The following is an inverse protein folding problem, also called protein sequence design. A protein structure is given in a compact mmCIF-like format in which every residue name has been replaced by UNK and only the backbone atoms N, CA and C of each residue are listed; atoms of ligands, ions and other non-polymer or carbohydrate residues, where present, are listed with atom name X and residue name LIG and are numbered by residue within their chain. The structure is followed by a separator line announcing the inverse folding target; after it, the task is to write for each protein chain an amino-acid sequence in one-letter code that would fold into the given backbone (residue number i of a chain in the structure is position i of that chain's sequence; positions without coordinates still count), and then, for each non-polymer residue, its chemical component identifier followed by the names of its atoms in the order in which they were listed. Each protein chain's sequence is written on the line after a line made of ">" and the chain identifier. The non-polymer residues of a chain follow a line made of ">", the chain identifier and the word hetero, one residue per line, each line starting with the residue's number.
data_IF_733973795689
#
_entry.id   IF_733973795689
#
_cell.length_a   1.000
_cell.length_b   1.000
_cell.length_c   1.000
_cell.angle_alpha   90.00
_cell.angle_beta   90.00
_cell.angle_gamma   90.00
#
_symmetry.space_group_name_H-M   'P 1'
#
loop_
_entity.id
_entity.type
_entity.pdbx_description
1 polymer ?
#
# COMPACT_ATOMS: atom_id res chain seq x y z
N UNK A 1 25.39 40.12 7.97
CA UNK A 1 25.69 39.38 8.10
C UNK A 1 25.50 37.91 8.87
N UNK A 2 25.96 38.49 9.89
CA UNK A 2 25.51 37.25 11.45
C UNK A 2 24.48 36.57 11.58
N UNK A 3 22.78 37.56 11.47
CA UNK A 3 21.59 35.97 10.91
C UNK A 3 21.87 35.52 10.33
N UNK A 4 22.27 35.57 8.96
CA UNK A 4 22.53 34.50 7.85
C UNK A 4 22.85 33.56 8.12
N UNK A 5 24.42 33.83 8.46
CA UNK A 5 25.07 33.29 8.97
C UNK A 5 24.77 31.54 10.13
N UNK A 6 24.04 32.83 11.10
CA UNK A 6 23.35 31.99 12.38
C UNK A 6 22.36 30.61 11.57
N UNK A 7 21.35 31.65 10.70
CA UNK A 7 20.23 30.37 10.29
C UNK A 7 20.88 29.23 9.54
N UNK A 8 22.13 29.57 8.28
CA UNK A 8 22.14 28.80 7.78
C UNK A 8 23.12 27.40 8.50
N UNK A 9 23.22 27.92 9.66
CA UNK A 9 24.00 26.86 10.63
C UNK A 9 23.04 26.18 11.29
N UNK A 10 21.49 26.93 11.89
CA UNK A 10 20.44 26.43 12.64
C UNK A 10 19.61 25.21 11.51
N UNK A 11 19.75 25.11 10.16
CA UNK A 11 19.26 25.04 9.31
C UNK A 11 19.96 24.07 8.85
N UNK A 12 21.28 23.35 9.05
CA UNK A 12 22.05 22.45 8.84
C UNK A 12 22.09 21.21 9.41
N UNK A 13 21.97 21.88 11.27
CA UNK A 13 21.77 21.09 12.41
C UNK A 13 20.88 20.51 12.53
N UNK A 14 19.49 21.29 12.35
CA UNK A 14 17.84 20.87 11.71
C UNK A 14 18.06 19.59 11.02
N UNK A 15 18.81 19.85 9.80
CA UNK A 15 18.40 19.09 8.01
C UNK A 15 18.70 17.69 8.53
N UNK A 16 20.48 17.91 9.37
CA UNK A 16 20.87 16.57 10.07
C UNK A 16 20.07 15.33 10.77
N UNK A 17 19.75 16.41 12.03
CA UNK A 17 18.34 15.41 12.78
C UNK A 17 17.43 15.32 12.21
N UNK A 18 16.64 15.66 11.31
CA UNK A 18 15.53 15.55 10.77
C UNK A 18 15.80 14.15 9.53
N UNK A 19 17.02 14.60 9.21
CA UNK A 19 17.38 13.80 7.83
C UNK A 19 17.74 12.04 8.48
N UNK A 20 18.48 12.34 9.77
CA UNK A 20 18.71 10.82 10.81
C UNK A 20 17.22 10.33 10.99
N UNK A 21 16.35 11.05 11.59
CA UNK A 21 15.24 10.54 12.05
C UNK A 21 14.30 10.04 11.06
N UNK A 22 14.06 10.35 9.75
CA UNK A 22 13.50 9.96 8.12
C UNK A 22 14.69 8.74 8.14
N UNK A 23 15.86 8.48 7.81
CA UNK A 23 16.30 7.31 7.34
C UNK A 23 15.94 6.07 8.84
N UNK A 24 16.51 6.51 10.00
CA UNK A 24 15.93 5.80 10.87
C UNK A 24 14.09 5.14 10.54
N UNK A 25 13.35 5.71 10.39
CA UNK A 25 12.22 5.51 10.03
C UNK A 25 12.17 4.74 8.39
N UNK A 26 12.79 4.82 7.48
CA UNK A 26 13.11 4.16 6.30
C UNK A 26 13.57 2.82 6.42
N UNK A 27 14.61 2.81 7.11
CA UNK A 27 14.90 1.47 7.86
C UNK A 27 13.72 0.10 8.22
N UNK A 28 13.08 0.88 9.14
CA UNK A 28 12.06 0.24 9.95
C UNK A 28 11.29 -0.08 9.02
N UNK A 29 10.77 0.29 7.83
CA UNK A 29 9.59 0.46 7.25
C UNK A 29 10.19 -0.42 5.58
N UNK A 30 11.47 -0.63 5.14
CA UNK A 30 12.27 -1.67 4.38
C UNK A 30 12.29 -3.19 5.43
N UNK A 31 12.54 -3.24 6.71
CA UNK A 31 12.81 -4.11 7.24
C UNK A 31 10.84 -4.59 7.45
N UNK A 32 10.34 -3.78 7.52
CA UNK A 32 8.62 -4.57 7.68
C UNK A 32 8.26 -5.04 6.24
N UNK A 33 8.57 -4.05 5.07
CA UNK A 33 8.57 -4.66 3.53
C UNK A 33 8.82 -5.54 3.57
N UNK A 34 9.36 -6.33 4.14
CA UNK A 34 10.49 -7.64 4.09
C UNK A 34 9.70 -8.68 4.44
N UNK A 35 9.76 -8.61 6.00
CA UNK A 35 9.58 -9.45 6.97
C UNK A 35 8.06 -9.45 7.30
N UNK A 36 7.33 -8.65 6.84
CA UNK A 36 5.66 -8.78 7.72
C UNK A 36 5.09 -9.43 6.68
N UNK A 37 5.03 -9.70 5.01
CA UNK A 37 4.35 -10.04 4.10
C UNK A 37 4.17 -11.76 4.50
N UNK A 38 5.09 -12.34 4.27
CA UNK A 38 5.07 -13.98 4.30
C UNK A 38 4.42 -14.35 5.76
N UNK A 39 4.28 -13.11 6.84
CA UNK A 39 4.06 -13.69 8.39
C UNK A 39 2.53 -13.06 8.38
N UNK A 40 1.78 -12.49 7.55
CA UNK A 40 0.68 -11.82 7.34
C UNK A 40 -0.08 -13.05 6.21
N UNK A 41 0.37 -13.28 5.17
CA UNK A 41 -0.11 -13.91 4.02
C UNK A 41 -0.60 -15.25 4.33
N UNK A 42 -1.14 -15.43 5.42
CA UNK A 42 -0.86 -17.07 5.86
C UNK A 42 -0.85 -18.11 4.23
N UNK A 43 0.64 -18.24 3.88
CA UNK A 43 1.03 -18.95 2.84
C UNK A 43 0.13 -18.35 1.27
N UNK A 44 -0.69 -17.63 1.42
CA UNK A 44 -1.22 -16.77 -0.10
C UNK A 44 -0.14 -16.67 -0.95
N UNK A 45 -0.03 -16.71 -2.10
CA UNK A 45 0.66 -16.18 -3.13
C UNK A 45 0.05 -14.27 -3.09
N UNK A 46 1.59 -13.94 -3.38
CA UNK A 46 1.54 -12.19 -3.28
C UNK A 46 0.70 -11.73 -4.33
N UNK A 47 0.12 -10.61 -4.42
CA UNK A 47 -0.94 -10.29 -5.70
C UNK A 47 -0.53 -8.04 -5.45
N UNK A 48 -1.05 -7.89 -6.47
CA UNK A 48 -0.80 -6.43 -6.84
C UNK A 48 -2.39 -6.31 -6.70
N UNK A 49 -2.85 -4.90 -6.83
CA UNK A 49 -3.79 -4.21 -7.35
C UNK A 49 -4.33 -4.57 -8.61
N UNK A 50 -3.72 -5.00 -9.59
CA UNK A 50 -3.80 -4.92 -10.79
C UNK A 50 -4.79 -5.45 -11.05
N UNK A 51 -6.11 -5.59 -11.97
CA UNK A 51 -7.04 -6.38 -12.28
C UNK A 51 -6.26 -6.92 -13.19
N UNK A 52 -6.92 -8.48 -12.99
CA UNK A 52 -6.67 -9.39 -14.16
C UNK A 52 -7.28 -8.81 -15.54
N UNK A 53 -6.38 -8.91 -16.86
CA UNK A 53 -6.84 -8.80 -18.33
C UNK A 53 -6.98 -10.12 -18.39
N UNK A 54 -8.60 -10.05 -19.01
CA UNK A 54 -8.69 -11.52 -19.38
C UNK A 54 -8.23 -12.70 -19.92
N UNK A 55 -8.46 -13.56 -19.79
CA UNK A 55 -7.75 -14.53 -20.58
C UNK A 55 -8.77 -15.95 -20.60
N UNK A 56 -9.62 -15.64 -21.40
CA UNK A 56 -10.99 -16.39 -21.61
C UNK A 56 -11.77 -16.39 -22.48
N UNK A 57 -11.53 -16.94 -24.18
CA UNK A 57 -12.09 -16.66 -25.54
C UNK A 57 -13.65 -17.32 -25.64
N UNK A 58 -14.34 -17.39 -24.65
CA UNK A 58 -15.96 -18.24 -24.31
C UNK A 58 -16.71 -16.83 -23.65
N UNK A 59 -17.41 -16.76 -24.73
CA UNK A 59 -18.64 -15.78 -24.61
C UNK A 59 -19.60 -16.57 -24.05
N UNK A 60 -20.05 -16.72 -22.96
CA UNK A 60 -21.29 -17.06 -22.26
C UNK A 60 -21.95 -15.43 -23.13
N UNK A 61 -23.31 -15.55 -22.97
CA UNK A 61 -24.05 -14.21 -23.33
C UNK A 61 -24.46 -13.74 -22.42
N UNK A 62 -23.96 -13.67 -21.28
CA UNK A 62 -24.67 -13.34 -20.10
C UNK A 62 -23.81 -13.27 -18.80
N UNK A 63 -23.15 -12.46 -18.21
CA UNK A 63 -22.25 -12.51 -16.58
C UNK A 63 -23.55 -13.37 -15.72
N UNK A 64 -22.71 -13.91 -15.05
CA UNK A 64 -23.63 -14.56 -13.74
C UNK A 64 -23.85 -13.27 -12.88
N UNK A 65 -25.41 -13.53 -12.22
CA UNK A 65 -25.53 -12.54 -11.16
C UNK A 65 -24.58 -12.95 -9.90
N UNK A 66 -24.58 -11.83 -8.76
CA UNK A 66 -23.58 -11.83 -7.82
C UNK A 66 -24.01 -12.98 -6.97
N UNK A 67 -25.24 -13.33 -7.20
CA UNK A 67 -25.42 -14.52 -5.81
C UNK A 67 -24.98 -15.86 -6.92
N UNK A 68 -24.98 -15.91 -8.14
CA UNK A 68 -24.44 -17.11 -9.00
C UNK A 68 -22.90 -17.11 -9.09
N UNK A 69 -22.40 -15.99 -8.88
CA UNK A 69 -21.06 -15.79 -8.47
C UNK A 69 -20.41 -16.37 -6.83
N UNK A 70 -21.02 -15.45 -5.79
CA UNK A 70 -21.00 -16.27 -4.91
C UNK A 70 -20.70 -17.99 -4.16
N UNK A 71 -21.97 -18.29 -5.49
CA UNK A 71 -21.91 -19.78 -4.97
C UNK A 71 -20.87 -20.26 -5.89
N UNK A 72 -20.51 -20.01 -6.93
CA UNK A 72 -19.11 -20.66 -7.55
C UNK A 72 -17.98 -20.49 -6.90
N UNK A 73 -17.72 -19.06 -6.20
CA UNK A 73 -16.21 -18.51 -5.44
C UNK A 73 -16.86 -19.95 -4.55
N UNK A 74 -17.45 -19.94 -3.79
CA UNK A 74 -17.63 -20.83 -2.57
C UNK A 74 -17.46 -21.87 -3.07
N UNK A 75 -17.97 -22.66 -4.30
CA UNK A 75 -17.78 -23.98 -4.57
C UNK A 75 -16.42 -24.49 -4.80
N UNK A 76 -15.42 -23.47 -5.17
CA UNK A 76 -14.34 -23.92 -5.08
C UNK A 76 -13.36 -24.04 -4.23
N UNK A 77 -14.10 -23.42 -2.84
CA UNK A 77 -13.21 -23.79 -1.35
C UNK A 77 -12.15 -23.23 -1.92
N UNK A 78 -11.93 -21.75 -1.69
CA UNK A 78 -10.80 -20.30 -2.20
C UNK A 78 -10.02 -20.62 -0.78
N UNK A 79 -8.89 -20.32 -1.39
CA UNK A 79 -7.44 -20.85 -0.07
C UNK A 79 -7.91 -19.24 0.53
N UNK A 80 -7.39 -19.19 1.96
CA UNK A 80 -7.72 -18.07 2.86
C UNK A 80 -8.72 -17.72 3.22
N UNK A 81 -9.85 -18.11 3.07
CA UNK A 81 -11.12 -17.88 3.53
C UNK A 81 -12.13 -19.11 3.98
N UNK A 82 -13.02 -19.20 4.84
CA UNK A 82 -13.62 -20.15 5.27
C UNK A 82 -15.00 -20.49 5.27
N UNK A 83 -15.77 -18.88 5.20
CA UNK A 83 -17.00 -18.39 4.87
C UNK A 83 -17.15 -17.68 4.24
N UNK A 84 -18.19 -16.78 3.55
CA UNK A 84 -18.50 -15.63 3.10
C UNK A 84 -18.56 -14.85 4.25
N UNK A 85 -18.54 -14.91 4.76
CA UNK A 85 -19.03 -13.66 5.87
C UNK A 85 -17.59 -12.91 6.25
N UNK A 86 -16.44 -13.63 6.01
CA UNK A 86 -15.11 -12.52 5.87
C UNK A 86 -14.92 -11.86 5.15
N UNK A 87 -15.71 -12.04 3.37
CA UNK A 87 -15.66 -11.04 2.28
C UNK A 87 -16.22 -9.42 2.80
N UNK A 88 -15.72 -8.71 3.21
CA UNK A 88 -16.19 -6.79 3.79
C UNK A 88 -16.40 -6.04 2.35
N UNK A 89 -15.79 -6.61 1.19
CA UNK A 89 -16.36 -6.07 -0.02
C UNK A 89 -16.25 -7.00 -1.22
N UNK A 90 -17.37 -6.46 -1.89
CA UNK A 90 -17.55 -7.03 -3.63
C UNK A 90 -17.38 -5.87 -4.47
N UNK A 91 -16.96 -6.17 -5.49
CA UNK A 91 -16.88 -4.94 -6.88
C UNK A 91 -17.23 -6.13 -8.08
N UNK A 92 -17.88 -5.67 -8.66
CA UNK A 92 -18.18 -5.74 -10.68
C UNK A 92 -17.52 -5.09 -11.42
N UNK A 93 -16.62 -5.50 -12.15
CA UNK A 93 -16.20 -4.87 -13.28
C UNK A 93 -16.50 -4.80 -14.68
N UNK A 94 -17.93 -4.17 -14.91
CA UNK A 94 -18.47 -4.80 -15.97
C UNK A 94 -17.58 -4.63 -17.21
N UNK A 95 -16.81 -4.13 -17.66
CA UNK A 95 -16.06 -3.58 -18.59
C UNK A 95 -15.05 -4.60 -19.22
N UNK A 96 -15.18 -5.72 -18.01
CA UNK A 96 -13.91 -6.78 -17.86
C UNK A 96 -14.54 -8.26 -17.31
N UNK A 97 -16.10 -7.93 -17.26
CA UNK A 97 -16.73 -8.99 -16.57
C UNK A 97 -16.01 -10.15 -15.19
N UNK A 98 -15.28 -9.16 -14.21
CA UNK A 98 -14.88 -9.81 -13.70
C UNK A 98 -15.35 -9.17 -12.05
N UNK A 99 -15.39 -10.45 -10.93
CA UNK A 99 -16.00 -9.84 -9.89
C UNK A 99 -15.02 -9.83 -8.59
N UNK A 100 -14.64 -8.70 -7.93
CA UNK A 100 -14.05 -8.89 -7.27
C UNK A 100 -14.37 -9.09 -5.35
N UNK A 101 -13.43 -9.96 -4.92
CA UNK A 101 -13.78 -9.77 -3.16
C UNK A 101 -12.97 -9.97 -2.77
N UNK A 102 -12.99 -9.09 -1.42
CA UNK A 102 -11.86 -8.61 -0.69
C UNK A 102 -12.25 -8.57 0.95
N UNK A 103 -11.48 -9.24 1.85
CA UNK A 103 -11.37 -9.24 3.09
C UNK A 103 -10.48 -7.95 3.68
N UNK A 104 -10.44 -6.56 3.53
CA UNK A 104 -9.76 -5.21 3.91
C UNK A 104 -9.12 -5.87 5.05
N UNK A 105 -9.68 -6.48 5.80
CA UNK A 105 -8.97 -6.20 7.60
C UNK A 105 -7.68 -7.35 7.21
N UNK A 106 -7.74 -8.68 6.36
CA UNK A 106 -6.88 -9.76 6.30
C UNK A 106 -5.72 -9.23 4.95
N UNK A 107 -6.21 -8.34 3.94
CA UNK A 107 -5.52 -7.95 2.88
C UNK A 107 -5.79 -9.10 1.80
N UNK A 108 -7.05 -9.78 1.75
CA UNK A 108 -7.27 -11.18 0.95
C UNK A 108 -7.89 -10.46 -0.17
N UNK A 109 -7.32 -10.70 -1.51
CA UNK A 109 -8.66 -10.42 -2.91
C UNK A 109 -8.47 -12.00 -3.80
N UNK A 110 -9.82 -11.80 -3.84
CA UNK A 110 -10.02 -13.05 -4.61
C UNK A 110 -10.43 -12.23 -5.99
N UNK A 111 -10.73 -12.80 -7.39
CA UNK A 111 -11.15 -12.18 -8.48
C UNK A 111 -11.69 -13.49 -9.00
N UNK A 112 -12.58 -13.24 -9.62
CA UNK A 112 -13.49 -14.12 -10.29
C UNK A 112 -14.32 -13.96 -11.57
N UNK A 113 -13.68 -14.70 -12.70
CA UNK A 113 -14.45 -14.25 -13.75
C UNK A 113 -16.24 -14.23 -13.92
N UNK A 114 -16.70 -13.28 -14.21
CA UNK A 114 -17.95 -13.16 -13.60
C UNK A 114 -18.57 -14.19 -15.42
N UNK A 115 -18.37 -14.69 -16.03
CA UNK A 115 -19.15 -15.43 -17.04
C UNK A 115 -19.21 -17.09 -16.43
N UNK A 116 -17.95 -17.18 -16.04
CA UNK A 116 -17.79 -18.68 -16.27
C UNK A 116 -17.82 -19.46 -14.63
N UNK A 117 -17.57 -18.03 -13.29
CA UNK A 117 -17.00 -18.33 -12.42
C UNK A 117 -16.04 -18.87 -11.91
N UNK A 118 -14.98 -19.11 -12.84
CA UNK A 118 -13.64 -19.51 -12.68
C UNK A 118 -13.26 -18.37 -12.14
N UNK A 119 -12.13 -18.96 -10.42
CA UNK A 119 -11.02 -17.63 -9.89
C UNK A 119 -9.80 -17.73 -10.64
N UNK A 120 -9.56 -16.22 -11.15
CA UNK A 120 -8.51 -16.48 -12.05
C UNK A 120 -7.70 -16.15 -11.04
N UNK A 121 -7.38 -14.94 -10.42
CA UNK A 121 -6.18 -14.55 -9.28
C UNK A 121 -6.79 -14.36 -7.93
N UNK A 122 -6.06 -15.08 -7.13
CA UNK A 122 -6.15 -14.17 -5.51
C UNK A 122 -5.06 -14.26 -5.31
N UNK A 123 -4.79 -14.01 -3.56
CA UNK A 123 -3.52 -13.88 -2.93
C UNK A 123 -3.46 -12.74 -1.85
N UNK A 124 -3.03 -12.39 -1.20
CA UNK A 124 -1.96 -11.38 0.11
C UNK A 124 -2.18 -10.13 -1.13
N UNK A 125 -2.54 -9.28 -0.57
CA UNK A 125 -1.79 -7.30 -1.05
C UNK A 125 -1.32 -7.00 -0.18
N UNK A 126 -0.03 -7.59 -0.50
CA UNK A 126 1.36 -6.69 0.31
C UNK A 126 1.71 -5.32 0.12
N UNK A 127 0.92 -4.94 -1.04
CA UNK A 127 1.36 -3.46 -1.60
C UNK A 127 0.49 -2.37 -0.53
N UNK A 128 -1.25 -2.87 -0.50
CA UNK A 128 -1.93 -2.14 0.20
C UNK A 128 -2.01 -2.59 1.96
N UNK A 129 -1.32 -3.58 2.26
CA UNK A 129 -0.75 -4.02 3.53
C UNK A 129 -0.01 -3.20 4.02
N UNK A 130 1.11 -2.06 3.21
CA UNK A 130 2.06 -1.55 3.92
C UNK A 130 2.08 -0.51 3.86
N UNK A 131 0.96 0.16 2.54
CA UNK A 131 0.28 1.39 2.46
C UNK A 131 -0.50 1.49 4.14
N UNK A 132 -0.96 0.48 4.25
CA UNK A 132 -2.28 1.19 5.64
C UNK A 132 -1.56 0.48 6.84
N UNK A 133 -0.56 -0.60 6.72
CA UNK A 133 0.00 -1.35 8.20
C UNK A 133 1.48 -0.47 8.20
N UNK A 134 2.28 -0.01 7.17
CA UNK A 134 3.65 0.13 7.65
C UNK A 134 3.95 1.22 8.60
N UNK A 135 5.37 1.58 8.61
CA UNK A 135 5.88 2.63 9.63
C UNK A 135 4.76 2.09 11.15
N UNK A 136 4.77 0.85 11.87
CA UNK A 136 4.67 0.11 12.94
C UNK A 136 2.74 0.43 13.18
N UNK A 137 2.23 0.81 11.71
CA UNK A 137 0.38 0.53 11.80
C UNK A 137 0.02 -0.87 12.29
N UNK A 138 0.81 -1.99 11.77
CA UNK A 138 0.54 -3.02 12.01
C UNK A 138 0.52 -3.40 13.90
N UNK A 139 1.14 -2.60 14.51
CA UNK A 139 1.10 -2.75 15.85
C UNK A 139 -0.58 -2.39 16.56
N UNK A 140 -0.44 -1.25 16.26
CA UNK A 140 -1.55 -0.19 16.94
C UNK A 140 -1.68 1.25 15.37
N UNK A 141 -2.61 1.34 15.17
CA UNK A 141 -3.06 2.49 14.53
C UNK A 141 -2.46 3.66 15.06
N UNK A 142 -2.84 3.96 16.52
CA UNK A 142 -2.49 5.14 17.53
C UNK A 142 -1.38 4.95 17.40
N UNK A 143 0.21 3.95 17.22
CA UNK A 143 1.52 3.88 17.08
C UNK A 143 1.77 4.65 15.66
N UNK A 144 1.39 4.09 14.44
CA UNK A 144 1.49 3.99 13.38
C UNK A 144 1.06 5.74 13.28
N UNK A 145 -0.20 6.15 13.24
CA UNK A 145 -0.94 7.32 12.38
C UNK A 145 0.11 8.75 12.59
N UNK A 146 0.57 8.91 14.18
CA UNK A 146 1.62 9.69 14.52
C UNK A 146 2.82 9.52 14.24
N UNK A 147 3.75 8.71 13.83
CA UNK A 147 5.06 8.50 13.07
C UNK A 147 4.54 8.66 11.41
N UNK A 148 3.61 8.56 10.43
CA UNK A 148 3.24 8.70 9.61
C UNK A 148 3.02 9.85 9.66
N UNK A 149 2.52 10.64 9.84
CA UNK A 149 1.96 12.35 9.91
C UNK A 149 3.46 13.14 10.28
N UNK A 150 4.09 12.56 11.28
CA UNK A 150 5.35 13.49 11.78
C UNK A 150 6.03 13.41 10.48
N UNK A 151 6.42 11.94 10.23
CA UNK A 151 7.51 11.56 8.73
C UNK A 151 7.24 12.54 7.86
N UNK A 152 5.94 12.98 7.57
CA UNK A 152 5.25 13.53 6.46
C UNK A 152 5.63 14.71 6.73
N UNK A 153 5.37 15.60 7.58
CA UNK A 153 5.75 17.12 8.35
C UNK A 153 7.39 17.00 7.74
N UNK A 154 7.79 16.28 8.32
CA UNK A 154 9.52 16.24 8.81
C UNK A 154 10.20 16.39 7.70
N UNK A 155 9.64 15.73 6.56
CA UNK A 155 10.15 15.31 5.29
C UNK A 155 10.24 16.69 4.02
N UNK A 156 8.71 17.24 4.48
CA UNK A 156 8.21 18.69 3.68
C UNK A 156 9.41 19.54 4.31
N UNK A 157 9.64 19.58 5.72
CA UNK A 157 10.36 20.89 6.20
C UNK A 157 12.54 19.91 5.86
N UNK A 158 12.48 18.64 5.63
CA UNK A 158 13.76 18.49 5.18
C UNK A 158 14.04 19.12 3.35
N UNK A 159 12.77 18.54 2.72
CA UNK A 159 12.93 19.32 1.33
C UNK A 159 13.18 20.57 0.79
N UNK A 160 12.58 21.38 1.86
CA UNK A 160 12.57 22.66 1.85
C UNK A 160 13.87 23.60 2.19
N UNK A 161 14.01 22.71 3.38
CA UNK A 161 15.30 23.04 3.80
C UNK A 161 16.82 22.50 2.97
N UNK A 162 16.71 21.48 2.40
CA UNK A 162 17.61 20.92 1.20
C UNK A 162 17.90 21.90 0.22
N UNK A 163 16.45 22.29 -0.49
CA UNK A 163 16.52 23.07 -1.24
C UNK A 163 17.25 24.57 -1.24
N UNK A 164 17.12 25.03 0.26
CA UNK A 164 17.78 26.56 0.36
C UNK A 164 19.33 26.14 0.87
N UNK A 165 19.56 25.20 1.14
CA UNK A 165 21.27 24.96 1.35
C UNK A 165 21.48 24.10 0.11
N UNK A 166 21.05 23.78 -0.84
CA UNK A 166 21.59 23.54 -2.18
C UNK A 166 21.47 25.24 -3.12
N UNK A 167 20.37 26.27 -3.14
CA UNK A 167 20.89 27.28 -3.45
C UNK A 167 21.80 28.32 -2.88
N UNK A 168 22.12 27.67 -1.70
CA UNK A 168 23.07 29.11 -0.97
C UNK A 168 23.97 29.21 -1.25
N UNK A 169 24.88 28.13 -2.14
CA UNK A 169 26.23 28.68 -2.48
C UNK A 169 26.24 29.51 -4.20
N UNK A 170 25.07 29.37 -4.42
CA UNK A 170 24.69 29.99 -6.15
C UNK A 170 24.29 31.63 -5.89
N UNK A 171 23.34 31.95 -4.59
CA UNK A 171 23.16 32.91 -4.73
C UNK A 171 24.24 33.85 -3.56
N UNK A 172 24.93 32.97 -2.98
CA UNK A 172 26.02 33.82 -2.30
C UNK A 172 27.36 34.03 -3.49
N UNK A 173 27.33 33.81 -4.58
CA UNK A 173 28.47 34.04 -5.87
C UNK A 173 27.52 35.13 -6.87
N UNK A 174 26.36 35.22 -7.01
CA UNK A 174 25.32 36.10 -7.44
C UNK A 174 25.69 37.81 -7.34
N UNK A 175 26.20 37.35 -5.70
CA UNK A 175 26.19 39.17 -5.26
C UNK A 175 27.82 39.19 -5.14
#
# INVERSE_FOLDING_TARGET
>A
MKLKQWLLHGSRKLHRWIGLYIVVLTLIWVVEAIALPPIFSAGLPGIDNNIPVETTTKKADSPLSLEQAMQAFMAQHPKGIQSFDEVDEIDYFPGMDIYRFENTKRFFQWYLDARDGSLIKYGFNASQFLEQQGFLGWLHPWIGNPIKLSSTLLTLILVGSGFVLFLSPFLARAK
#
